data_IF_314603471066
#
_entry.id   IF_314603471066
#
_cell.length_a   1.000
_cell.length_b   1.000
_cell.length_c   1.000
_cell.angle_alpha   90.00
_cell.angle_beta   90.00
_cell.angle_gamma   90.00
#
_symmetry.space_group_name_H-M   'P 1'
#
loop_
_entity.id
_entity.type
_entity.pdbx_description
1 polymer ?
#
# COMPACT_ATOMS: atom_id res chain seq x y z
N UNK A 1 36.23 47.73 -4.93
CA UNK A 1 35.67 45.80 -5.48
C UNK A 1 36.03 44.55 -4.40
N UNK A 2 35.52 43.51 -5.18
CA UNK A 2 35.75 41.88 -4.58
C UNK A 2 35.50 41.74 -3.12
N UNK A 3 34.41 41.20 -3.27
CA UNK A 3 34.59 39.98 -2.32
C UNK A 3 33.24 39.41 -1.35
N UNK A 4 32.34 40.29 -1.84
CA UNK A 4 30.80 40.24 -0.24
C UNK A 4 30.10 38.94 -1.19
N UNK A 5 30.48 38.60 -2.63
CA UNK A 5 29.53 37.20 -2.98
C UNK A 5 29.02 36.04 -2.79
N UNK A 6 30.40 35.46 -1.88
CA UNK A 6 30.41 34.38 -1.25
C UNK A 6 29.79 33.76 -0.77
N UNK A 7 29.01 34.79 0.59
CA UNK A 7 28.31 33.78 1.00
C UNK A 7 26.83 33.04 1.29
N UNK A 8 26.57 34.00 -0.16
CA UNK A 8 24.64 33.06 -0.10
C UNK A 8 24.70 32.03 -1.05
N UNK A 9 25.81 31.49 -1.53
CA UNK A 9 26.08 30.05 -1.64
C UNK A 9 25.79 29.28 -0.91
N UNK A 10 25.81 29.07 0.15
CA UNK A 10 26.12 27.97 1.34
C UNK A 10 24.51 27.70 1.72
N UNK A 11 23.37 28.04 1.73
CA UNK A 11 22.45 28.00 1.85
C UNK A 11 21.35 27.19 1.29
N UNK A 12 21.48 27.06 0.25
CA UNK A 12 21.04 26.08 -0.80
C UNK A 12 21.06 25.39 -0.81
N UNK A 13 22.59 24.20 -0.32
CA UNK A 13 22.90 23.29 -0.50
C UNK A 13 21.96 21.84 0.22
N UNK A 14 21.33 22.29 1.48
CA UNK A 14 21.24 20.99 2.41
C UNK A 14 19.19 21.63 2.06
N UNK A 15 18.25 21.31 1.23
CA UNK A 15 17.18 20.52 0.96
C UNK A 15 17.55 18.90 1.66
N UNK A 16 17.78 18.44 2.40
CA UNK A 16 17.59 16.95 2.72
C UNK A 16 16.25 16.88 2.57
N UNK A 17 15.67 15.82 1.46
CA UNK A 17 14.71 15.31 1.27
C UNK A 17 14.79 14.51 2.30
N UNK A 18 13.91 14.22 3.66
CA UNK A 18 13.59 13.75 4.34
C UNK A 18 12.78 12.15 4.16
N UNK A 19 13.80 11.23 3.38
CA UNK A 19 13.39 10.25 2.58
C UNK A 19 12.62 9.36 3.70
N UNK A 20 11.93 9.18 3.54
CA UNK A 20 11.32 8.35 4.62
C UNK A 20 11.57 7.12 4.81
N UNK A 21 12.67 6.32 5.98
CA UNK A 21 12.95 5.11 5.62
C UNK A 21 12.32 4.04 4.78
N UNK A 22 12.37 3.41 4.22
CA UNK A 22 11.65 2.53 3.29
C UNK A 22 11.89 0.92 3.86
N UNK A 23 10.58 0.71 4.78
CA UNK A 23 10.61 -0.65 5.67
C UNK A 23 11.24 -2.03 5.20
N UNK A 24 10.79 -1.91 4.06
CA UNK A 24 11.47 -3.55 2.55
C UNK A 24 11.70 -3.09 1.43
N UNK A 25 12.04 -3.74 1.22
CA UNK A 25 12.54 -3.78 -0.87
C UNK A 25 12.16 -5.36 -1.38
N UNK A 26 11.48 -4.88 -1.92
CA UNK A 26 10.66 -6.91 -3.03
C UNK A 26 9.40 -6.62 -2.63
N UNK A 27 9.36 -8.04 -3.34
CA UNK A 27 7.62 -8.21 -3.35
C UNK A 27 6.77 -8.33 -1.91
N UNK A 28 5.70 -8.28 -1.61
CA UNK A 28 4.93 -8.79 -0.42
C UNK A 28 3.72 -9.19 -1.14
N UNK A 29 3.17 -10.26 -0.80
CA UNK A 29 1.67 -10.71 -0.28
C UNK A 29 0.46 -10.22 0.90
N UNK A 30 -0.54 -9.88 0.45
CA UNK A 30 -1.34 -9.61 1.48
C UNK A 30 -2.70 -10.16 1.27
N UNK A 31 -4.09 -10.06 2.51
CA UNK A 31 -5.12 -10.63 2.29
C UNK A 31 -5.65 -9.18 3.38
N UNK A 32 -6.50 -8.20 3.02
CA UNK A 32 -7.04 -7.40 4.00
C UNK A 32 -8.59 -7.64 4.04
N UNK A 33 -9.16 -7.69 3.11
CA UNK A 33 -10.61 -7.80 3.24
C UNK A 33 -10.73 -9.54 3.09
N UNK A 34 -11.40 -10.34 3.46
CA UNK A 34 -11.72 -11.23 3.34
C UNK A 34 -13.11 -11.36 3.45
N UNK A 35 -13.46 -11.22 1.78
CA UNK A 35 -14.72 -11.26 0.74
C UNK A 35 -15.18 -12.32 1.48
N UNK A 36 -16.46 -12.15 1.79
CA UNK A 36 -17.39 -13.83 1.89
C UNK A 36 -17.33 -14.68 0.60
N UNK A 37 -17.06 -15.79 0.81
CA UNK A 37 -16.58 -17.07 -0.08
C UNK A 37 -17.24 -17.23 -1.49
N UNK A 38 -17.11 -16.96 -2.36
CA UNK A 38 -17.53 -17.34 -3.85
C UNK A 38 -17.18 -17.19 -5.17
N UNK A 39 -16.34 -16.99 -5.24
CA UNK A 39 -15.32 -16.48 -7.30
C UNK A 39 -14.12 -16.71 -7.12
N UNK A 40 -13.57 -16.86 -6.20
CA UNK A 40 -11.83 -16.26 -6.14
C UNK A 40 -11.41 -15.61 -6.07
N UNK A 41 -11.08 -15.06 -4.59
CA UNK A 41 -10.39 -13.82 -3.85
C UNK A 41 -9.32 -13.44 -4.59
N UNK A 42 -9.04 -11.93 -5.04
CA UNK A 42 -7.77 -11.58 -5.35
C UNK A 42 -6.63 -11.81 -4.31
N UNK A 43 -5.99 -12.23 -5.14
CA UNK A 43 -4.35 -12.09 -4.09
C UNK A 43 -4.26 -10.68 -4.56
N UNK A 44 -3.57 -10.10 -3.35
CA UNK A 44 -2.96 -8.91 -3.60
C UNK A 44 -1.53 -8.54 -3.58
N UNK A 45 -0.48 -8.11 -3.88
CA UNK A 45 0.75 -7.83 -3.49
C UNK A 45 0.81 -6.53 -3.84
N UNK A 46 2.38 -6.06 -2.89
CA UNK A 46 2.81 -4.83 -3.05
C UNK A 46 4.21 -5.16 -3.36
N UNK A 47 5.34 -4.47 -4.21
CA UNK A 47 6.34 -4.69 -4.57
C UNK A 47 7.10 -3.25 -4.21
N UNK A 48 8.11 -2.91 -3.50
CA UNK A 48 8.81 -2.10 -3.04
C UNK A 48 10.41 -2.03 -3.45
N UNK A 49 10.44 -0.95 -4.91
CA UNK A 49 11.79 -0.94 -5.47
C UNK A 49 12.43 -0.47 -4.77
N UNK A 50 14.05 -0.32 -5.08
CA UNK A 50 15.20 0.18 -4.31
C UNK A 50 14.79 1.52 -4.45
N UNK A 51 14.65 2.20 -5.25
CA UNK A 51 14.44 3.70 -5.79
C UNK A 51 13.14 4.24 -4.40
N UNK A 52 12.29 3.53 -3.57
CA UNK A 52 11.24 3.50 -2.95
C UNK A 52 10.08 3.62 -3.72
N UNK A 53 10.20 3.67 -5.20
CA UNK A 53 8.81 3.33 -5.66
C UNK A 53 7.92 2.22 -4.83
N UNK A 54 6.26 2.24 -5.28
CA UNK A 54 5.49 1.43 -4.36
C UNK A 54 4.82 1.16 -5.79
N UNK A 55 4.69 -0.15 -6.10
CA UNK A 55 3.61 -0.84 -6.56
C UNK A 55 3.03 -2.18 -5.89
N UNK A 56 1.86 -1.72 -6.42
CA UNK A 56 0.69 -2.51 -6.02
C UNK A 56 -0.23 -3.18 -7.21
N UNK A 57 -0.35 -4.63 -6.90
CA UNK A 57 -1.16 -5.52 -7.74
C UNK A 57 -2.12 -6.20 -7.03
N UNK A 58 -3.04 -7.18 -7.89
CA UNK A 58 -3.46 -8.12 -7.49
C UNK A 58 -3.48 -9.32 -9.07
N UNK A 59 -3.71 -10.32 -8.39
CA UNK A 59 -3.71 -11.55 -9.35
C UNK A 59 -5.54 -12.31 -9.15
N UNK A 60 -6.14 -12.59 -10.12
CA UNK A 60 -7.87 -13.32 -9.75
C UNK A 60 -7.71 -13.93 -10.58
N UNK A 61 -7.53 -15.78 -10.37
CA UNK A 61 -8.42 -16.62 -11.58
C UNK A 61 -9.81 -17.12 -10.79
N UNK A 62 -10.25 -17.00 -11.84
CA UNK A 62 -11.90 -17.14 -11.88
C UNK A 62 -12.09 -18.29 -11.84
N UNK A 63 -12.76 -19.45 -10.68
CA UNK A 63 -12.85 -21.04 -11.06
C UNK A 63 -13.65 -21.44 -11.92
N UNK A 64 -14.45 -20.63 -12.38
CA UNK A 64 -15.60 -21.40 -13.38
C UNK A 64 -15.19 -21.56 -14.79
N UNK A 65 -13.81 -20.66 -14.96
CA UNK A 65 -13.59 -20.78 -16.61
C UNK A 65 -12.09 -20.88 -16.36
N UNK A 66 -11.42 -20.50 -15.50
CA UNK A 66 -9.83 -20.49 -15.44
C UNK A 66 -9.75 -19.12 -15.88
N UNK A 67 -9.76 -18.41 -16.46
CA UNK A 67 -10.15 -16.97 -16.66
C UNK A 67 -9.19 -15.95 -15.50
N UNK A 68 -7.82 -15.95 -16.08
CA UNK A 68 -6.80 -14.84 -15.28
C UNK A 68 -7.07 -13.07 -15.46
N UNK A 69 -7.34 -12.66 -14.22
CA UNK A 69 -7.59 -10.80 -14.48
C UNK A 69 -6.72 -10.60 -13.56
N UNK A 70 -5.17 -9.38 -14.07
CA UNK A 70 -4.30 -9.29 -13.31
C UNK A 70 -4.58 -7.47 -13.42
N UNK A 71 -3.85 -6.72 -12.26
CA UNK A 71 -3.66 -5.40 -12.79
C UNK A 71 -2.39 -5.18 -11.66
N UNK A 72 -1.39 -4.42 -12.33
CA UNK A 72 -0.41 -3.48 -11.54
C UNK A 72 -0.58 -2.19 -11.75
N UNK A 73 -0.61 -1.37 -10.10
CA UNK A 73 -0.36 0.06 -10.62
C UNK A 73 0.63 0.47 -9.41
N UNK A 74 1.22 1.88 -10.57
CA UNK A 74 2.64 2.21 -9.63
C UNK A 74 1.68 3.49 -8.41
N UNK A 75 1.90 3.30 -7.42
CA UNK A 75 1.16 4.07 -6.30
C UNK A 75 2.63 5.00 -5.50
N UNK A 76 3.60 5.46 -6.19
CA UNK A 76 4.43 6.77 -6.47
C UNK A 76 5.41 6.07 -5.76
N UNK A 77 6.20 7.50 -4.77
CA UNK A 77 7.33 7.04 -3.41
C UNK A 77 6.11 6.52 -2.17
N UNK A 78 7.02 5.94 -1.71
CA UNK A 78 6.92 5.06 -0.14
C UNK A 78 6.42 6.50 0.37
N UNK A 79 5.38 6.41 1.70
CA UNK A 79 4.36 7.38 2.26
C UNK A 79 4.59 7.12 3.51
N UNK A 80 4.97 6.55 4.51
CA UNK A 80 4.42 6.44 6.21
C UNK A 80 3.26 6.79 6.70
N UNK A 81 2.28 7.89 6.42
CA UNK A 81 0.92 8.21 6.44
C UNK A 81 0.19 7.82 5.68
N UNK A 82 -0.02 7.96 4.63
CA UNK A 82 -1.17 6.89 3.25
C UNK A 82 -0.46 7.10 1.78
N UNK A 83 -0.78 5.98 1.77
CA UNK A 83 -0.41 5.97 0.08
C UNK A 83 -1.69 5.42 -0.56
N UNK A 84 -2.08 6.61 -1.73
CA UNK A 84 -3.49 6.12 -2.83
C UNK A 84 -3.30 5.22 -3.99
N UNK A 85 -3.95 4.03 -3.49
CA UNK A 85 -4.30 3.09 -4.84
C UNK A 85 -5.00 3.19 -5.14
N UNK A 86 -5.12 3.34 -7.00
CA UNK A 86 -6.58 3.43 -7.39
C UNK A 86 -6.23 2.16 -8.71
N UNK A 87 -7.21 1.23 -8.57
CA UNK A 87 -7.27 -0.49 -9.44
C UNK A 87 -8.50 0.07 -10.07
N UNK A 88 -8.21 0.37 -11.89
CA UNK A 88 -9.06 0.28 -12.98
C UNK A 88 -10.22 -0.36 -13.18
N UNK A 89 -9.45 -1.87 -13.02
CA UNK A 89 -10.49 -2.70 -13.06
C UNK A 89 -11.83 -2.58 -12.65
N UNK A 90 -11.32 -2.55 -11.83
CA UNK A 90 -12.74 -2.56 -10.83
C UNK A 90 -13.26 -1.19 -10.02
N UNK A 91 -12.32 0.14 -10.85
CA UNK A 91 -12.76 1.13 -10.30
C UNK A 91 -12.63 1.78 -8.72
N UNK A 92 -11.77 0.98 -8.33
CA UNK A 92 -11.81 1.61 -6.63
C UNK A 92 -10.38 2.03 -6.78
N UNK A 93 -10.68 2.91 -5.28
CA UNK A 93 -9.24 3.63 -4.84
C UNK A 93 -9.18 3.18 -2.99
N UNK A 94 -8.04 2.97 -2.52
CA UNK A 94 -7.75 1.77 -1.66
C UNK A 94 -6.35 3.34 -1.28
N UNK A 95 -6.75 3.29 0.01
CA UNK A 95 -6.12 4.47 0.91
C UNK A 95 -5.14 3.23 1.82
N UNK A 96 -4.10 3.29 1.99
CA UNK A 96 -3.10 2.36 2.45
C UNK A 96 -1.74 2.91 3.18
N UNK A 97 -1.38 2.02 4.71
CA UNK A 97 -0.11 2.35 4.82
C UNK A 97 0.45 0.89 5.18
N UNK A 98 1.57 0.79 5.27
CA UNK A 98 2.84 -0.10 5.53
C UNK A 98 3.20 -0.30 6.15
N UNK A 99 3.93 -0.70 7.25
CA UNK A 99 5.31 -1.43 8.10
C UNK A 99 5.79 -2.14 7.14
N UNK A 100 6.85 -2.86 8.19
CA UNK A 100 8.19 -4.06 7.80
C UNK A 100 7.08 -5.34 7.50
N UNK A 101 5.89 -5.45 8.49
CA UNK A 101 5.52 -6.28 8.92
C UNK A 101 4.02 -6.27 8.76
N UNK A 102 3.49 -5.32 8.36
CA UNK A 102 1.51 -5.25 8.16
C UNK A 102 1.45 -4.39 7.50
N UNK A 103 0.19 -4.28 6.04
CA UNK A 103 -0.70 -3.48 5.68
C UNK A 103 -1.76 -3.09 6.06
N UNK A 104 -2.24 -1.83 6.57
CA UNK A 104 -3.69 -1.46 7.00
C UNK A 104 -4.29 -0.65 5.33
N UNK A 105 -5.36 -1.19 5.53
CA UNK A 105 -6.47 -0.31 5.07
C UNK A 105 -7.18 1.25 5.79
N UNK A 106 -6.84 2.21 4.82
CA UNK A 106 -7.15 3.72 5.94
C UNK A 106 -8.06 4.52 5.15
N UNK A 107 -8.92 5.38 5.98
CA UNK A 107 -9.49 6.79 5.06
C UNK A 107 -8.33 7.54 4.70
N UNK A 108 -8.42 8.91 3.97
CA UNK A 108 -7.15 9.44 3.09
C UNK A 108 -6.88 10.36 4.21
N UNK A 109 -6.76 10.24 5.66
CA UNK A 109 -6.21 10.99 6.55
C UNK A 109 -5.07 10.12 7.37
N UNK A 110 -5.49 8.76 7.25
CA UNK A 110 -4.60 7.59 7.81
C UNK A 110 -5.27 6.54 8.83
N UNK A 111 -6.68 7.16 9.17
CA UNK A 111 -7.49 6.34 10.35
C UNK A 111 -7.86 4.94 9.38
N UNK A 112 -7.36 3.94 10.32
CA UNK A 112 -7.45 2.54 10.37
C UNK A 112 -8.88 2.46 9.90
N UNK A 113 -9.46 1.78 8.87
CA UNK A 113 -10.65 1.36 8.48
C UNK A 113 -11.08 0.28 9.51
N UNK A 114 -12.47 0.44 9.65
CA UNK A 114 -12.62 -1.14 10.24
C UNK A 114 -14.13 -0.98 9.52
N UNK A 115 -14.41 -2.68 9.25
CA UNK A 115 -15.28 -3.29 8.40
C UNK A 115 -15.20 -4.90 9.19
N UNK A 116 -16.54 -5.24 8.67
CA UNK A 116 -16.98 -6.49 8.82
C UNK A 116 -15.96 -7.53 7.82
N UNK A 117 -16.28 -6.98 6.82
CA UNK A 117 -15.32 -7.73 5.76
C UNK A 117 -13.52 -7.99 6.15
N UNK A 118 -13.28 -7.60 7.21
CA UNK A 118 -11.52 -7.67 7.48
C UNK A 118 -11.67 -8.28 8.72
N UNK A 119 -13.12 -9.03 9.10
CA UNK A 119 -13.02 -9.84 10.19
C UNK A 119 -12.66 -11.50 9.73
N UNK A 120 -11.70 -12.13 10.70
CA UNK A 120 -11.22 -13.32 10.48
C UNK A 120 -13.02 -14.50 10.41
N UNK A 121 -13.02 -14.99 9.24
CA UNK A 121 -14.05 -16.34 9.50
C UNK A 121 -14.60 -16.99 10.85
N UNK A 122 -13.14 -16.94 11.49
CA UNK A 122 -13.36 -17.50 12.53
C UNK A 122 -14.08 -16.28 13.36
N UNK A 123 -13.95 -15.28 13.63
CA UNK A 123 -14.50 -14.61 14.51
C UNK A 123 -16.13 -13.49 14.13
N UNK A 124 -16.76 -14.33 13.55
CA UNK A 124 -17.71 -13.56 13.43
C UNK A 124 -18.42 -13.11 14.65
N UNK A 125 -18.06 -13.61 15.78
CA UNK A 125 -18.85 -12.69 17.11
C UNK A 125 -18.09 -11.45 17.11
N UNK A 126 -17.13 -10.76 16.45
CA UNK A 126 -16.29 -9.47 16.21
C UNK A 126 -16.77 -8.67 14.96
N UNK A 127 -18.07 -8.35 15.31
CA UNK A 127 -18.60 -7.15 13.92
C UNK A 127 -17.53 -5.48 14.11
N UNK A 128 -16.94 -5.49 13.59
CA UNK A 128 -15.93 -4.44 12.79
C UNK A 128 -14.70 -4.22 13.36
N UNK A 129 -14.22 -5.35 12.69
CA UNK A 129 -12.64 -5.26 12.86
C UNK A 129 -11.59 -4.52 12.23
N UNK A 130 -10.51 -4.22 12.85
CA UNK A 130 -9.08 -3.25 12.06
C UNK A 130 -8.84 -4.32 10.74
N UNK A 131 -9.05 -3.01 9.52
CA UNK A 131 -8.46 -3.61 8.56
C UNK A 131 -6.95 -3.57 8.44
N UNK A 132 -6.64 -4.65 8.67
CA UNK A 132 -4.91 -4.93 8.66
C UNK A 132 -4.62 -6.39 8.22
N UNK A 133 -3.37 -6.60 7.76
CA UNK A 133 -3.05 -7.80 7.16
C UNK A 133 -1.74 -7.89 7.42
N UNK A 134 -0.92 -8.73 7.56
CA UNK A 134 0.20 -9.44 7.94
C UNK A 134 0.72 -9.26 6.20
N UNK A 135 2.03 -8.93 5.92
CA UNK A 135 2.91 -9.17 4.76
C UNK A 135 3.38 -9.86 4.60
N UNK A 136 3.25 -11.23 3.84
CA UNK A 136 4.19 -12.65 3.65
C UNK A 136 5.19 -12.56 2.23
N UNK A 137 6.15 -13.14 2.44
CA UNK A 137 7.40 -13.44 1.91
C UNK A 137 7.16 -14.17 0.92
#
# INVERSE_FOLDING_TARGET
MKNIFTTLVLFFGIISFAQTAIPFTGERDFNIEQGASGSGTPAYYLDVKKNGNVHFGFLQINQADGKETKEEMNAGKYNSKVMKVHFKTYNETFYVKFDKEKIYLTDETGNIKRSDDCCPVSEMAELNCNCESILYK
#
